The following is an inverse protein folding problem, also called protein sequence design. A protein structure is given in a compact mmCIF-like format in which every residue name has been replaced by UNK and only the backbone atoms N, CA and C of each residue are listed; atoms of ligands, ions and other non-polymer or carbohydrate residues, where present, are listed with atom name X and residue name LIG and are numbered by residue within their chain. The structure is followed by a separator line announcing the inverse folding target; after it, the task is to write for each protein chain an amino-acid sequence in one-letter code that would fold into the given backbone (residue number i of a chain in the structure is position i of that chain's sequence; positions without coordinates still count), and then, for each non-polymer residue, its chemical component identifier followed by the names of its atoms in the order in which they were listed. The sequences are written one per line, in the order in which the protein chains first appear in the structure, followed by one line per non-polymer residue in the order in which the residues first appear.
data_IF_000251730536
#
_entry.id   IF_000251730536
#
_cell.length_a   1.000
_cell.length_b   1.000
_cell.length_c   1.000
_cell.angle_alpha   90.00
_cell.angle_beta   90.00
_cell.angle_gamma   90.00
#
_symmetry.space_group_name_H-M   'P 1'
#
loop_
_entity.id
_entity.type
_entity.pdbx_description
1 polymer ?
#
# COMPACT_ATOMS: atom_id res chain seq x y z
N UNK A 1 -6.22 -1.25 -15.10
CA UNK A 1 -7.36 -0.34 -14.44
C UNK A 1 -8.92 0.00 -14.62
N UNK A 2 -9.10 0.05 -16.14
CA UNK A 2 -10.46 0.26 -16.35
C UNK A 2 -11.25 -1.02 -16.71
N UNK A 3 -10.69 -1.60 -16.38
CA UNK A 3 -12.05 -3.01 -16.28
C UNK A 3 -12.48 -3.17 -14.37
N UNK A 4 -11.37 -2.74 -13.91
CA UNK A 4 -12.03 -2.39 -12.30
C UNK A 4 -13.01 -1.02 -12.32
N UNK A 5 -13.48 -0.08 -12.82
CA UNK A 5 -14.31 0.83 -12.74
C UNK A 5 -15.53 -0.13 -13.63
N UNK A 6 -15.22 -0.66 -14.29
CA UNK A 6 -16.50 -1.27 -14.58
C UNK A 6 -17.18 -2.49 -14.46
N UNK A 7 -16.51 -3.00 -13.59
CA UNK A 7 -17.26 -3.95 -12.56
C UNK A 7 -17.82 -3.42 -11.37
N UNK A 8 -17.48 -2.05 -11.01
CA UNK A 8 -18.28 -1.45 -10.00
C UNK A 8 -19.81 -1.92 -9.72
N UNK A 9 -20.48 -1.96 -8.91
CA UNK A 9 -22.19 -2.12 -9.00
C UNK A 9 -22.56 -0.63 -9.31
N UNK A 10 -23.84 -0.53 -9.09
CA UNK A 10 -23.92 0.85 -9.62
C UNK A 10 -23.95 1.69 -7.97
N UNK A 11 -23.52 3.20 -8.24
CA UNK A 11 -23.55 3.78 -7.04
C UNK A 11 -22.04 3.52 -6.32
N UNK A 12 -21.18 2.42 -6.64
CA UNK A 12 -19.85 2.05 -6.05
C UNK A 12 -19.48 2.77 -6.27
N UNK A 13 -17.71 2.50 -5.80
CA UNK A 13 -16.57 3.59 -5.63
C UNK A 13 -15.16 3.11 -5.54
N UNK A 14 -14.72 3.38 -6.90
CA UNK A 14 -12.98 3.12 -6.44
C UNK A 14 -12.33 3.58 -5.84
N UNK A 15 -11.01 3.49 -5.20
CA UNK A 15 -10.32 4.37 -4.46
C UNK A 15 -9.11 4.39 -5.59
N UNK A 16 -8.57 5.29 -5.39
CA UNK A 16 -6.55 5.32 -6.11
C UNK A 16 -5.71 5.71 -5.29
N UNK A 17 -4.75 4.87 -5.40
CA UNK A 17 -3.75 5.16 -4.61
C UNK A 17 -2.24 4.97 -5.18
N UNK A 18 -2.41 4.70 -6.54
CA UNK A 18 -1.03 4.79 -6.75
C UNK A 18 -0.85 5.94 -8.05
N UNK A 19 0.16 6.82 -7.71
CA UNK A 19 0.09 7.80 -8.63
C UNK A 19 -0.71 8.63 -9.93
N UNK A 20 -1.93 7.87 -10.31
CA UNK A 20 -2.46 9.00 -10.86
C UNK A 20 -3.76 8.78 -10.33
N UNK A 21 -4.58 10.13 -10.57
CA UNK A 21 -5.50 10.82 -10.14
C UNK A 21 -6.82 9.95 -10.56
N UNK A 22 -7.48 9.69 -10.14
CA UNK A 22 -8.71 8.87 -10.52
C UNK A 22 -9.58 10.17 -11.54
N UNK A 23 -11.09 9.28 -12.36
CA UNK A 23 -11.24 10.46 -13.28
C UNK A 23 -12.66 11.29 -12.30
N UNK A 24 -12.44 12.30 -13.07
CA UNK A 24 -13.48 13.22 -12.21
C UNK A 24 -15.28 12.96 -12.56
N UNK A 25 -15.52 12.13 -13.09
CA UNK A 25 -16.70 11.61 -13.21
C UNK A 25 -16.97 10.26 -13.66
N UNK A 26 -17.79 9.07 -13.00
CA UNK A 26 -17.97 7.69 -13.49
C UNK A 26 -19.46 7.45 -13.96
N UNK A 27 -19.96 7.04 -15.09
CA UNK A 27 -21.32 6.22 -15.25
C UNK A 27 -21.79 5.39 -14.32
N UNK A 28 -23.17 6.32 -14.49
CA UNK A 28 -23.71 4.97 -13.51
C UNK A 28 -23.89 5.32 -11.51
N UNK A 29 -23.57 6.74 -11.29
CA UNK A 29 -23.74 6.89 -10.36
C UNK A 29 -22.55 6.55 -9.25
N UNK A 30 -22.01 5.89 -9.78
CA UNK A 30 -20.08 5.75 -9.22
C UNK A 30 -19.28 6.71 -9.01
N UNK A 31 -18.50 6.60 -8.19
CA UNK A 31 -17.48 7.59 -7.71
C UNK A 31 -15.76 7.10 -8.16
N UNK A 32 -15.53 7.92 -8.58
CA UNK A 32 -13.79 8.20 -8.15
C UNK A 32 -13.39 8.91 -6.97
N UNK A 33 -12.51 7.95 -6.47
CA UNK A 33 -12.12 8.62 -5.01
C UNK A 33 -10.13 8.61 -5.57
N UNK A 34 -9.36 9.66 -5.72
CA UNK A 34 -8.01 9.63 -5.18
C UNK A 34 -7.67 9.97 -3.90
N UNK A 35 -7.04 9.10 -3.45
CA UNK A 35 -6.60 9.33 -1.51
C UNK A 35 -4.65 8.88 -1.77
N UNK A 36 -4.59 10.18 -1.07
CA UNK A 36 -2.90 10.26 -0.71
C UNK A 36 -2.91 9.34 0.33
N UNK A 37 -1.84 8.71 0.69
CA UNK A 37 -1.26 8.22 1.58
C UNK A 37 -2.28 7.43 2.49
N UNK A 38 -3.53 7.06 1.93
CA UNK A 38 -4.80 6.67 2.85
C UNK A 38 -5.77 7.40 3.69
N UNK A 39 -5.85 8.58 2.89
CA UNK A 39 -6.52 9.98 3.70
C UNK A 39 -6.20 9.74 5.23
N UNK A 40 -5.48 9.43 5.86
CA UNK A 40 -5.51 9.11 7.25
C UNK A 40 -4.46 10.35 8.35
N UNK A 41 -5.26 9.87 9.71
CA UNK A 41 -4.51 10.96 10.42
C UNK A 41 -3.75 9.78 11.03
N UNK A 42 -2.12 9.79 11.08
CA UNK A 42 -1.24 8.97 10.88
C UNK A 42 -0.87 8.71 12.66
N UNK A 43 -1.05 9.88 13.23
CA UNK A 43 -0.67 9.64 14.51
C UNK A 43 -2.13 9.01 15.32
N UNK A 44 -2.85 8.09 14.98
CA UNK A 44 -4.31 7.89 15.56
C UNK A 44 -4.22 6.08 14.64
N UNK A 45 -3.66 6.57 13.52
CA UNK A 45 -3.83 5.17 12.60
C UNK A 45 -2.93 4.19 12.67
N UNK A 46 -1.77 4.88 13.00
CA UNK A 46 0.03 4.14 12.98
C UNK A 46 -0.30 2.95 14.08
N UNK A 47 -1.40 3.55 15.53
CA UNK A 47 -1.34 2.97 16.44
C UNK A 47 -2.42 1.69 16.98
N UNK A 48 -3.29 1.94 15.70
CA UNK A 48 -4.11 1.03 15.52
C UNK A 48 -4.07 -0.34 14.15
N UNK A 49 -3.24 0.13 13.59
CA UNK A 49 -2.48 -0.92 12.91
C UNK A 49 -1.12 -1.60 13.85
N UNK A 50 -0.46 -0.95 14.71
CA UNK A 50 0.63 -1.54 15.75
C UNK A 50 -0.56 -2.90 16.64
N UNK A 51 -1.44 -2.24 17.29
CA UNK A 51 -2.81 -2.80 17.91
C UNK A 51 -2.78 -4.17 17.30
N UNK A 52 -3.27 -4.21 15.63
CA UNK A 52 -4.24 -4.89 14.93
C UNK A 52 -2.65 -6.42 15.04
N UNK A 53 -1.80 -5.72 14.44
CA UNK A 53 -0.25 -6.74 14.67
C UNK A 53 -0.02 -7.10 16.05
N UNK A 54 0.06 -6.83 16.94
CA UNK A 54 -0.25 -7.05 18.10
C UNK A 54 -1.18 -8.30 18.74
N UNK A 55 -2.06 -7.93 17.46
CA UNK A 55 -3.20 -9.31 18.20
C UNK A 55 -3.11 -9.91 16.89
N UNK A 56 -2.63 -10.43 16.23
CA UNK A 56 -2.52 -11.44 15.00
C UNK A 56 -3.26 -11.02 13.68
N UNK A 57 -4.27 -10.05 13.90
CA UNK A 57 -5.32 -9.42 12.66
C UNK A 57 -4.61 -9.08 11.90
N UNK A 58 -3.13 -8.32 11.74
CA UNK A 58 -2.63 -7.52 10.55
C UNK A 58 -1.05 -7.81 10.33
N UNK A 59 -0.73 -9.30 10.16
CA UNK A 59 0.43 -10.13 10.01
C UNK A 59 1.67 -9.44 8.88
N UNK A 60 1.72 -7.72 8.60
CA UNK A 60 2.12 -7.36 7.68
C UNK A 60 3.66 -7.66 7.40
N UNK A 61 4.76 -8.23 8.60
CA UNK A 61 6.07 -8.67 8.37
C UNK A 61 5.84 -9.74 7.66
N UNK A 62 4.73 -10.47 7.18
CA UNK A 62 5.22 -11.55 6.17
C UNK A 62 5.49 -10.94 4.84
N UNK A 63 4.80 -9.48 4.84
CA UNK A 63 5.71 -8.87 3.13
C UNK A 63 7.27 -8.57 3.48
N UNK A 64 7.86 -8.88 4.36
CA UNK A 64 9.20 -8.23 4.66
C UNK A 64 10.36 -8.70 4.52
N UNK A 65 11.41 -8.11 4.25
CA UNK A 65 13.04 -8.93 3.85
C UNK A 65 13.40 -7.93 3.94
N UNK A 66 14.48 -8.45 5.52
CA UNK A 66 15.49 -7.66 5.53
C UNK A 66 16.79 -8.14 4.61
N UNK A 67 17.61 -6.62 4.62
CA UNK A 67 18.72 -6.51 4.05
C UNK A 67 19.79 -6.02 4.94
N UNK A 68 20.96 -6.22 5.18
CA UNK A 68 21.91 -5.59 5.33
C UNK A 68 22.49 -3.92 4.84
N UNK A 69 22.55 -2.84 5.66
CA UNK A 69 22.80 -1.36 5.04
C UNK A 69 23.49 -1.16 3.65
N UNK A 70 24.52 -2.08 3.34
CA UNK A 70 25.36 -2.14 2.32
C UNK A 70 24.81 -2.94 0.71
N UNK A 71 23.52 -3.89 1.26
CA UNK A 71 23.02 -4.19 0.35
C UNK A 71 21.75 -3.45 -0.63
N UNK A 72 21.61 -2.32 -0.35
CA UNK A 72 20.79 -1.62 -0.91
C UNK A 72 20.79 -1.99 -2.58
N UNK A 73 21.10 -1.82 -3.14
CA UNK A 73 21.23 -2.57 -4.52
C UNK A 73 20.75 -3.45 -5.27
N UNK A 74 21.19 -5.16 -3.85
CA UNK A 74 20.27 -6.00 -4.02
C UNK A 74 18.93 -5.82 -3.54
N UNK A 75 18.36 -5.13 -2.07
CA UNK A 75 17.11 -5.02 -2.09
C UNK A 75 16.48 -4.45 -3.18
N UNK A 76 16.65 -2.82 -3.86
CA UNK A 76 16.04 -2.50 -4.90
C UNK A 76 15.66 -3.89 -5.84
N UNK A 77 17.05 -4.32 -6.44
CA UNK A 77 16.52 -5.22 -7.42
C UNK A 77 15.40 -6.35 -7.17
N UNK A 78 15.48 -6.73 -6.21
CA UNK A 78 14.46 -7.66 -5.80
C UNK A 78 13.23 -7.13 -5.73
N UNK A 79 13.08 -6.46 -4.72
CA UNK A 79 11.99 -5.40 -4.90
C UNK A 79 11.12 -5.49 -6.43
N UNK A 80 11.93 -4.98 -7.70
CA UNK A 80 11.79 -4.42 -8.94
C UNK A 80 11.08 -5.95 -9.48
N UNK A 81 11.97 -6.81 -9.22
CA UNK A 81 11.75 -7.82 -9.88
C UNK A 81 10.54 -8.87 -9.57
N UNK A 82 10.28 -8.66 -8.08
CA UNK A 82 8.90 -9.01 -7.02
C UNK A 82 8.89 -9.90 -6.06
N UNK A 83 10.83 -10.22 -5.92
CA UNK A 83 10.97 -11.36 -5.03
C UNK A 83 11.45 -10.61 -3.97
N UNK A 84 11.31 -9.42 -3.53
CA UNK A 84 10.63 -8.95 -2.51
C UNK A 84 9.97 -8.06 -2.33
N UNK A 85 8.42 -8.11 -1.81
CA UNK A 85 7.36 -7.43 -1.23
C UNK A 85 8.07 -6.17 -0.89
N UNK A 86 8.23 -5.66 0.48
CA UNK A 86 8.45 -5.16 1.13
C UNK A 86 10.16 -5.25 1.90
N UNK A 87 11.40 -4.77 0.81
CA UNK A 87 12.88 -4.45 1.39
C UNK A 87 12.49 -3.60 2.57
N UNK A 88 13.30 -4.30 3.74
CA UNK A 88 13.77 -3.48 5.03
C UNK A 88 15.18 -3.53 5.12
N UNK A 89 15.68 -2.44 5.35
CA UNK A 89 17.40 -2.11 5.24
C UNK A 89 17.52 -1.95 6.66
N UNK A 90 18.37 -3.16 7.55
CA UNK A 90 18.85 -2.52 8.59
C UNK A 90 20.40 -1.51 9.22
N UNK A 91 20.17 -0.73 9.88
CA UNK A 91 20.73 0.45 9.75
C UNK A 91 21.67 0.66 10.99
N UNK A 92 21.85 -0.44 12.12
CA UNK A 92 22.26 -0.62 12.89
C UNK A 92 23.82 -0.90 13.30
N UNK A 93 24.86 0.17 13.87
CA UNK A 93 26.02 -0.54 13.88
C UNK A 93 26.46 -1.66 14.66
N UNK A 94 27.67 -2.75 13.82
CA UNK A 94 28.04 -3.53 14.24
C UNK A 94 28.99 -3.75 15.91
#
# INVERSE_FOLDING_TARGET
YRLAVVLLNPEGSAAYVAGENGPDSLPGGRRALSIVQGDAVPQAFIPKLIDLYGRGLFPFDRLEKFYEFGQINRAIADARCGRAIKPVLRISEA
#
